data_IF_744479134297
#
_entry.id   IF_744479134297
#
_cell.length_a   1.000
_cell.length_b   1.000
_cell.length_c   1.000
_cell.angle_alpha   90.00
_cell.angle_beta   90.00
_cell.angle_gamma   90.00
#
_symmetry.space_group_name_H-M   'P 1'
#
loop_
_entity.id
_entity.type
_entity.pdbx_description
1 polymer ?
#
# COMPACT_ATOMS: atom_id res chain seq x y z
N UNK A 1 -0.51 14.63 21.28
CA UNK A 1 -1.56 14.21 19.61
C UNK A 1 -2.49 13.93 20.22
N UNK A 2 -3.91 14.66 20.31
CA UNK A 2 -5.23 13.51 20.44
C UNK A 2 -5.90 14.16 19.83
N UNK A 3 -5.77 14.68 18.47
CA UNK A 3 -6.23 15.52 17.61
C UNK A 3 -7.63 15.26 16.82
N UNK A 4 -7.71 14.03 17.22
CA UNK A 4 -9.10 12.85 16.54
C UNK A 4 -9.44 12.04 16.95
N UNK A 5 -9.42 11.71 18.42
CA UNK A 5 -9.11 10.47 18.94
C UNK A 5 -9.34 9.12 19.10
N UNK A 6 -8.18 8.84 17.79
CA UNK A 6 -7.35 7.96 17.64
C UNK A 6 -6.48 7.16 18.69
N UNK A 7 -6.16 6.06 19.06
CA UNK A 7 -5.33 5.59 19.75
C UNK A 7 -3.66 5.38 19.04
N UNK A 8 -2.36 5.95 19.33
CA UNK A 8 -1.28 5.78 18.41
C UNK A 8 -0.67 4.33 19.15
N UNK A 9 -0.16 3.30 18.62
CA UNK A 9 0.18 2.26 19.12
C UNK A 9 1.81 2.27 18.04
N UNK A 10 2.96 2.15 18.93
CA UNK A 10 4.22 2.06 18.50
C UNK A 10 4.62 0.58 17.98
N UNK A 11 4.69 0.24 16.99
CA UNK A 11 5.75 -1.44 16.99
C UNK A 11 6.97 -1.01 17.40
N UNK A 12 7.42 -2.30 17.96
CA UNK A 12 9.08 -2.37 18.17
C UNK A 12 9.90 -2.20 17.50
N UNK A 13 10.91 -1.98 17.56
CA UNK A 13 12.15 -1.37 16.89
C UNK A 13 12.51 -2.54 16.13
N UNK A 14 13.31 -2.15 14.86
CA UNK A 14 13.55 -3.48 13.98
C UNK A 14 12.88 -4.87 13.96
N UNK A 15 11.60 -4.56 14.12
CA UNK A 15 10.16 -5.42 14.11
C UNK A 15 8.73 -5.06 12.30
N UNK A 16 9.86 -5.02 11.72
CA UNK A 16 8.81 -4.93 10.17
C UNK A 16 7.71 -5.89 10.53
N UNK A 17 7.50 -7.67 10.99
CA UNK A 17 6.69 -8.27 10.87
C UNK A 17 5.40 -7.88 11.76
N UNK A 18 5.21 -6.72 12.63
CA UNK A 18 4.21 -5.97 13.18
C UNK A 18 3.45 -5.63 12.23
N UNK A 19 3.84 -5.23 11.30
CA UNK A 19 3.19 -4.26 10.10
C UNK A 19 3.25 -5.20 8.70
N UNK A 20 3.32 -6.06 8.96
CA UNK A 20 3.34 -6.96 7.75
C UNK A 20 2.11 -7.32 6.67
N UNK A 21 0.51 -6.25 7.17
CA UNK A 21 -0.26 -6.00 6.19
C UNK A 21 0.50 -5.01 5.04
N UNK A 22 1.07 -3.74 5.73
CA UNK A 22 1.57 -3.00 5.29
C UNK A 22 2.73 -3.02 4.35
N UNK A 23 3.53 -4.04 4.52
CA UNK A 23 4.17 -5.01 3.60
C UNK A 23 4.11 -5.45 2.96
N UNK A 24 3.16 -6.26 3.05
CA UNK A 24 2.66 -6.85 1.81
C UNK A 24 2.31 -6.13 0.92
N UNK A 25 1.42 -4.73 1.40
CA UNK A 25 0.71 -3.79 0.31
C UNK A 25 2.24 -3.36 -0.88
N UNK A 26 3.43 -3.06 0.00
CA UNK A 26 4.17 -2.15 -0.02
C UNK A 26 5.08 -3.13 -1.61
N UNK A 27 5.24 -4.51 -0.66
CA UNK A 27 5.51 -5.11 -1.62
C UNK A 27 5.10 -5.09 -3.15
N UNK A 28 4.26 -5.37 -3.22
CA UNK A 28 3.33 -5.27 -4.30
C UNK A 28 3.63 -3.78 -4.93
N UNK A 29 3.38 -2.89 -4.33
CA UNK A 29 2.68 -1.59 -5.00
C UNK A 29 4.23 -0.85 -5.73
N UNK A 30 5.52 -1.09 -4.57
CA UNK A 30 6.46 -0.73 -5.12
C UNK A 30 6.80 -0.89 -6.79
N UNK A 31 6.94 -2.51 -6.67
CA UNK A 31 7.21 -3.06 -8.61
C UNK A 31 6.26 -2.36 -9.66
N UNK A 32 5.06 -1.91 -9.27
CA UNK A 32 4.18 -1.71 -9.95
C UNK A 32 4.27 0.10 -10.46
N UNK A 33 4.76 0.68 -8.85
CA UNK A 33 5.34 2.03 -9.46
C UNK A 33 6.42 1.60 -10.11
N UNK A 34 7.73 1.21 -9.88
CA UNK A 34 8.61 0.83 -10.69
C UNK A 34 8.36 0.64 -12.03
N UNK A 35 7.82 0.32 -12.48
CA UNK A 35 7.45 -0.20 -13.88
C UNK A 35 6.81 0.79 -14.50
N UNK A 36 6.38 1.75 -14.50
CA UNK A 36 5.30 3.12 -14.60
C UNK A 36 6.20 4.27 -14.34
N UNK A 37 7.06 4.57 -13.37
CA UNK A 37 7.65 5.51 -13.25
C UNK A 37 8.95 5.64 -14.86
N UNK A 38 9.07 6.69 -15.00
CA UNK A 38 10.08 7.21 -15.95
C UNK A 38 11.50 7.71 -15.22
N UNK A 39 12.31 6.92 -15.05
CA UNK A 39 13.40 7.10 -14.71
C UNK A 39 13.96 8.51 -14.53
N UNK A 40 13.93 8.86 -15.52
CA UNK A 40 14.51 10.26 -15.67
C UNK A 40 13.79 11.66 -15.47
N UNK A 41 12.10 11.36 -15.31
CA UNK A 41 11.42 12.52 -15.10
C UNK A 41 10.97 12.02 -13.82
N UNK A 42 10.91 11.11 -12.91
CA UNK A 42 10.71 11.03 -11.60
C UNK A 42 9.30 11.28 -11.31
N UNK A 43 8.57 11.04 -12.14
CA UNK A 43 6.84 11.09 -12.41
C UNK A 43 5.86 9.90 -11.74
N UNK A 44 6.16 9.61 -10.69
CA UNK A 44 5.63 8.21 -10.08
C UNK A 44 4.67 8.73 -9.32
N UNK A 45 4.64 9.71 -9.05
CA UNK A 45 2.99 11.01 -8.48
C UNK A 45 2.24 10.60 -9.52
N UNK A 46 2.36 10.74 -10.75
CA UNK A 46 1.27 10.92 -11.79
C UNK A 46 0.29 9.95 -11.89
N UNK A 47 1.29 8.17 -11.54
CA UNK A 47 1.11 6.87 -11.47
C UNK A 47 0.08 6.20 -9.75
N UNK A 48 0.33 7.08 -9.05
CA UNK A 48 0.28 6.95 -7.71
C UNK A 48 -1.92 6.38 -7.84
N UNK A 49 -3.11 7.29 -8.70
CA UNK A 49 -4.27 7.22 -8.20
C UNK A 49 -4.22 6.06 -9.35
N UNK A 50 -4.00 5.47 -10.17
CA UNK A 50 -4.28 4.46 -11.32
C UNK A 50 -3.59 3.32 -10.12
N UNK A 51 -2.75 3.08 -10.19
CA UNK A 51 -1.73 1.86 -8.88
C UNK A 51 -2.86 1.58 -7.88
N UNK A 52 -3.37 2.25 -7.34
CA UNK A 52 -4.32 2.00 -6.14
C UNK A 52 -5.19 1.96 -6.58
N UNK A 53 -5.84 2.79 -7.64
CA UNK A 53 -7.47 1.72 -7.73
C UNK A 53 -7.25 0.79 -8.36
N UNK A 54 -6.14 0.43 -8.82
CA UNK A 54 -5.93 -1.44 -9.85
C UNK A 54 -5.57 -1.89 -8.26
N UNK A 55 -4.77 -1.77 -7.66
CA UNK A 55 -5.10 -2.67 -6.70
C UNK A 55 -6.01 -3.04 -5.35
N UNK A 56 -6.87 -1.95 -5.35
CA UNK A 56 -8.31 -1.93 -4.32
C UNK A 56 -9.27 -2.92 -5.26
N UNK A 57 -9.10 -2.49 -7.02
CA UNK A 57 -10.34 -3.66 -7.37
C UNK A 57 -9.75 -4.53 -7.98
N UNK A 58 -8.62 -4.99 -8.06
CA UNK A 58 -8.13 -6.34 -7.93
C UNK A 58 -8.10 -7.64 -7.43
N UNK A 59 -8.52 -8.59 -7.89
CA UNK A 59 -9.02 -9.92 -6.91
C UNK A 59 -7.65 -10.16 -6.24
N UNK A 60 -7.73 -10.35 -5.03
CA UNK A 60 -6.65 -10.88 -4.48
C UNK A 60 -6.79 -12.52 -4.09
N UNK A 61 -5.43 -12.98 -4.85
CA UNK A 61 -5.58 -15.19 -4.74
C UNK A 61 -6.22 -15.59 -3.47
N UNK A 62 -5.49 -15.11 -2.07
CA UNK A 62 -5.70 -15.14 -1.05
C UNK A 62 -7.51 -14.87 -0.03
N UNK A 63 -7.66 -14.08 -0.79
CA UNK A 63 -8.81 -13.21 -0.40
C UNK A 63 -10.48 -14.23 -1.35
N UNK A 64 -9.93 -14.17 -2.54
CA UNK A 64 -10.64 -14.39 -3.79
C UNK A 64 -11.90 -13.17 -3.70
N UNK A 65 -11.46 -12.02 -2.87
CA UNK A 65 -12.22 -10.57 -2.95
C UNK A 65 -10.70 -9.42 -3.81
N UNK A 66 -11.64 -8.43 -4.07
CA UNK A 66 -10.69 -7.30 -3.87
C UNK A 66 -10.96 -6.56 -2.83
N UNK A 67 -9.56 -5.41 -2.33
CA UNK A 67 -10.04 -4.87 -1.19
C UNK A 67 -11.05 -4.31 -1.23
N UNK A 68 -11.06 -2.94 -2.03
CA UNK A 68 -12.95 -2.59 -2.00
C UNK A 68 -13.74 -3.40 -1.23
N UNK A 69 -13.71 -4.64 -2.06
CA UNK A 69 -15.25 -5.29 -1.23
C UNK A 69 -14.82 -6.16 0.13
N UNK A 70 -13.64 -5.67 0.43
CA UNK A 70 -13.81 -6.02 2.28
C UNK A 70 -13.01 -4.73 2.84
N UNK A 71 -13.40 -3.96 2.50
CA UNK A 71 -14.35 -2.44 3.34
C UNK A 71 -15.43 -2.54 3.66
#
# INVERSE_FOLDING_TARGET
>A
AQLIGYNHILSTVYHPQTNGMVERFNATFVPQLAKLQDRENNNWDEYLPSIVFAYNTGVHAATQYSPFQLQ
#
